data_IF_010029904663
#
_entry.id   IF_010029904663
#
_cell.length_a   1.000
_cell.length_b   1.000
_cell.length_c   1.000
_cell.angle_alpha   90.00
_cell.angle_beta   90.00
_cell.angle_gamma   90.00
#
_symmetry.space_group_name_H-M   'P 1'
#
loop_
_entity.id
_entity.type
_entity.pdbx_description
1 polymer ?
#
# COMPACT_ATOMS: atom_id res chain seq x y z
N UNK A 1 15.08 -24.89 -4.57
CA UNK A 1 15.71 -23.79 -3.76
C UNK A 1 16.07 -22.63 -4.64
N UNK A 2 15.10 -21.93 -5.02
CA UNK A 2 15.46 -20.68 -6.13
C UNK A 2 14.03 -19.48 -5.77
N UNK A 3 13.03 -19.70 -4.90
CA UNK A 3 11.92 -19.43 -4.83
C UNK A 3 12.10 -18.44 -4.05
N UNK A 4 13.20 -18.18 -2.75
CA UNK A 4 13.41 -17.28 -1.69
C UNK A 4 14.29 -16.29 -2.24
N UNK A 5 15.02 -16.07 -3.13
CA UNK A 5 15.85 -14.46 -3.87
C UNK A 5 15.12 -13.79 -4.29
N UNK A 6 13.87 -14.29 -4.68
CA UNK A 6 13.39 -13.26 -5.75
C UNK A 6 12.76 -12.31 -4.97
N UNK A 7 11.46 -12.56 -3.98
CA UNK A 7 10.89 -11.73 -2.84
C UNK A 7 12.14 -10.36 -2.20
N UNK A 8 12.86 -11.38 -2.10
CA UNK A 8 14.21 -10.64 -1.17
C UNK A 8 14.88 -9.70 -2.04
N UNK A 9 14.88 -9.98 -3.26
CA UNK A 9 15.67 -9.11 -4.02
C UNK A 9 14.83 -7.94 -4.64
N UNK A 10 13.27 -7.92 -4.40
CA UNK A 10 12.22 -7.20 -5.09
C UNK A 10 11.97 -6.03 -3.77
N UNK A 11 11.61 -6.77 -3.19
CA UNK A 11 11.74 -5.60 -1.78
C UNK A 11 12.70 -4.95 -2.06
N UNK A 12 13.54 -5.35 -1.83
CA UNK A 12 15.13 -4.33 -1.55
C UNK A 12 15.23 -3.68 -2.66
N UNK A 13 14.78 -4.19 -4.04
CA UNK A 13 15.05 -3.31 -5.25
C UNK A 13 13.68 -1.87 -5.17
N UNK A 14 12.51 -2.11 -5.05
CA UNK A 14 11.68 -1.25 -4.56
C UNK A 14 12.21 -0.13 -3.43
N UNK A 15 12.66 -0.53 -2.54
CA UNK A 15 13.06 0.22 -1.28
C UNK A 15 14.05 0.99 -1.72
N UNK A 16 15.28 0.19 -2.35
CA UNK A 16 16.09 1.60 -2.72
C UNK A 16 15.79 1.99 -3.63
N UNK A 17 14.89 2.41 -4.66
CA UNK A 17 14.03 3.80 -6.00
C UNK A 17 13.59 4.34 -4.79
N UNK A 18 12.70 4.11 -4.31
CA UNK A 18 11.78 4.50 -3.34
C UNK A 18 12.44 6.00 -2.18
N UNK A 19 13.88 5.05 -1.51
CA UNK A 19 14.93 6.07 -0.75
C UNK A 19 15.05 6.75 -1.65
N UNK A 20 15.85 6.29 -3.32
CA UNK A 20 16.41 7.54 -3.84
C UNK A 20 15.74 8.57 -4.42
N UNK A 21 14.22 8.21 -4.88
CA UNK A 21 13.01 9.47 -4.98
C UNK A 21 13.08 10.15 -4.03
N UNK A 22 12.90 9.40 -2.63
CA UNK A 22 12.42 10.51 -1.88
C UNK A 22 13.48 11.42 -1.49
N UNK A 23 14.86 11.13 -1.04
CA UNK A 23 15.68 11.77 -1.34
C UNK A 23 15.79 12.92 -2.10
N UNK A 24 15.72 12.98 -3.67
CA UNK A 24 15.76 13.21 -4.90
C UNK A 24 14.27 14.50 -4.90
N UNK A 25 13.59 14.43 -4.21
CA UNK A 25 12.54 15.47 -3.82
C UNK A 25 12.40 15.65 -2.56
N UNK A 26 13.48 15.31 -2.14
CA UNK A 26 13.73 16.08 -0.50
C UNK A 26 12.82 16.21 0.61
N UNK A 27 11.94 14.74 0.80
CA UNK A 27 10.90 14.44 1.69
C UNK A 27 11.14 13.62 2.53
N UNK A 28 12.11 13.05 2.66
CA UNK A 28 12.60 12.08 3.78
C UNK A 28 12.11 12.08 5.04
N UNK A 29 11.95 13.75 5.53
CA UNK A 29 11.77 13.74 6.97
C UNK A 29 9.94 13.87 6.93
N UNK A 30 9.21 13.92 5.57
CA UNK A 30 7.64 14.24 5.57
C UNK A 30 7.21 13.04 6.30
N UNK A 31 5.90 13.40 7.18
CA UNK A 31 5.29 12.82 8.00
C UNK A 31 4.17 11.94 7.13
N UNK A 32 4.47 10.53 7.50
CA UNK A 32 3.10 9.16 6.93
C UNK A 32 2.40 9.04 8.36
N UNK A 33 0.86 9.01 7.71
CA UNK A 33 0.12 8.03 9.20
C UNK A 33 -0.32 6.89 8.28
N UNK A 34 -0.77 5.96 9.20
CA UNK A 34 -0.95 4.72 8.94
C UNK A 34 -1.84 4.38 9.72
N UNK A 35 -3.23 4.47 9.12
CA UNK A 35 -4.34 3.97 10.57
C UNK A 35 -4.74 2.76 10.84
N UNK A 36 -4.94 2.26 11.80
CA UNK A 36 -5.15 0.73 11.80
C UNK A 36 -7.06 0.84 12.17
N UNK A 37 -7.64 1.35 11.82
CA UNK A 37 -9.05 1.14 11.63
C UNK A 37 -9.20 0.71 10.09
N UNK A 38 -8.77 -0.69 10.29
CA UNK A 38 -8.37 -1.48 8.97
C UNK A 38 -9.88 -1.44 8.65
N UNK A 39 -9.93 -0.61 7.05
CA UNK A 39 -11.05 -0.16 7.21
C UNK A 39 -12.61 -1.56 6.95
N UNK A 40 -13.22 -1.49 7.12
CA UNK A 40 -14.61 -2.30 6.63
C UNK A 40 -14.78 -2.74 5.65
N UNK A 41 -15.05 -3.77 5.29
CA UNK A 41 -15.01 -4.32 3.71
C UNK A 41 -15.96 -3.43 2.40
N UNK A 42 -17.00 -2.72 3.52
CA UNK A 42 -17.65 -1.45 2.80
C UNK A 42 -17.37 -0.79 3.04
N UNK A 43 -16.47 -0.36 3.88
CA UNK A 43 -15.55 1.41 3.99
C UNK A 43 -14.12 0.83 2.73
N UNK A 44 -14.18 -0.09 2.61
CA UNK A 44 -12.53 -0.62 1.54
C UNK A 44 -12.83 -0.68 0.33
N UNK A 45 -14.21 -1.08 0.26
CA UNK A 45 -14.77 -1.71 -1.62
C UNK A 45 -16.25 -1.53 -1.45
N UNK A 46 -16.68 -0.96 -0.48
CA UNK A 46 -18.58 -0.38 -0.84
C UNK A 46 -19.20 -1.79 -0.76
N UNK A 47 -20.48 -1.86 -1.44
CA UNK A 47 -21.47 -3.02 -1.57
C UNK A 47 -21.07 -3.97 -2.87
N UNK A 48 -20.19 -4.82 -2.76
CA UNK A 48 -19.78 -5.17 -4.01
C UNK A 48 -20.76 -6.15 -4.42
N UNK A 49 -21.25 -6.82 -5.99
CA UNK A 49 -22.15 -7.76 -5.90
C UNK A 49 -21.34 -9.09 -5.84
N UNK A 50 -20.15 -9.16 -6.45
CA UNK A 50 -18.83 -10.30 -5.77
C UNK A 50 -19.01 -10.66 -4.13
N UNK A 51 -18.90 -11.59 -3.72
CA UNK A 51 -18.73 -11.54 -2.21
C UNK A 51 -18.01 -12.27 -2.01
N UNK A 52 -17.48 -12.52 -2.62
CA UNK A 52 -15.85 -13.91 -2.81
C UNK A 52 -14.41 -12.99 -2.54
N UNK A 53 -14.58 -11.84 -2.56
CA UNK A 53 -13.27 -11.35 -2.00
C UNK A 53 -12.63 -11.46 -0.98
N UNK A 54 -11.60 -11.32 -0.89
CA UNK A 54 -10.43 -11.92 0.30
C UNK A 54 -11.07 -10.85 1.92
N UNK A 55 -10.76 -9.42 1.24
CA UNK A 55 -11.60 -8.60 2.22
C UNK A 55 -12.52 -8.82 3.20
N UNK A 56 -13.94 -9.27 1.77
CA UNK A 56 -15.11 -9.45 2.60
C UNK A 56 -14.99 -11.15 3.78
N UNK A 57 -14.09 -11.64 3.35
CA UNK A 57 -14.17 -12.65 4.08
C UNK A 57 -13.12 -13.20 5.51
N UNK A 58 -12.69 -11.62 5.43
CA UNK A 58 -11.57 -11.21 6.52
C UNK A 58 -9.89 -11.77 6.26
N UNK A 59 -9.61 -12.41 5.20
CA UNK A 59 -8.19 -12.97 4.64
C UNK A 59 -7.98 -11.73 4.58
N UNK A 60 -7.96 -11.17 3.99
CA UNK A 60 -6.81 -9.62 3.61
C UNK A 60 -7.97 -8.25 4.42
N UNK A 61 -7.47 -7.58 4.78
CA UNK A 61 -7.42 -5.90 4.77
C UNK A 61 -6.69 -5.09 4.78
N UNK A 62 -7.63 -4.07 4.60
CA UNK A 62 -7.12 -2.40 4.14
C UNK A 62 -6.22 -1.66 4.78
N UNK A 63 -5.34 -1.32 4.73
CA UNK A 63 -4.38 -0.77 5.71
C UNK A 63 -4.51 0.77 4.61
N UNK A 64 -4.65 2.32 5.38
CA UNK A 64 -4.36 3.55 4.74
C UNK A 64 -3.49 4.56 4.82
N UNK A 65 -2.36 4.73 4.07
CA UNK A 65 -1.25 6.19 3.93
C UNK A 65 -2.06 7.13 3.95
N UNK A 66 -1.84 8.08 4.81
CA UNK A 66 -2.02 9.23 4.43
C UNK A 66 -0.51 10.13 4.26
N UNK A 67 0.02 11.13 3.42
CA UNK A 67 1.01 11.64 3.15
C UNK A 67 1.30 12.46 2.14
N UNK A 68 1.18 13.94 2.87
CA UNK A 68 1.29 14.85 1.97
C UNK A 68 0.29 15.36 1.11
N UNK A 69 -0.98 15.12 1.65
CA UNK A 69 -2.28 15.35 1.45
C UNK A 69 -2.75 14.14 0.39
N UNK A 70 -2.22 13.28 0.41
CA UNK A 70 -2.60 12.03 -1.25
C UNK A 70 -2.91 10.71 -0.24
N UNK A 71 -3.18 10.00 -0.59
CA UNK A 71 -3.97 8.50 0.23
C UNK A 71 -3.74 7.58 -0.85
N UNK A 72 -3.02 6.67 -0.24
CA UNK A 72 -2.28 5.16 -0.74
C UNK A 72 -2.72 3.82 0.27
N UNK A 73 -3.27 3.23 -0.37
CA UNK A 73 -4.08 1.77 0.11
C UNK A 73 -3.17 0.56 -0.18
N UNK A 74 -3.30 -0.65 1.09
CA UNK A 74 -2.21 -2.04 0.81
C UNK A 74 -3.45 -2.86 1.19
N UNK A 75 -3.50 -3.89 -0.19
CA UNK A 75 -3.87 -4.92 0.94
C UNK A 75 -2.76 -5.68 1.59
N UNK A 76 -3.74 -6.11 3.02
CA UNK A 76 -1.88 -7.01 3.75
C UNK A 76 -3.07 -7.92 4.77
N UNK A 77 -2.38 -8.96 5.15
CA UNK A 77 -2.73 -9.83 5.95
C UNK A 77 -2.57 -9.57 7.47
N UNK A 78 -1.69 -8.31 7.37
CA UNK A 78 -0.88 -7.96 8.71
C UNK A 78 -0.94 -6.78 8.99
N UNK A 79 -2.29 -6.06 9.38
CA UNK A 79 -2.45 -4.58 9.52
C UNK A 79 -1.74 -4.09 10.55
N UNK A 80 -1.22 -2.70 10.60
CA UNK A 80 -0.33 -2.04 11.82
C UNK A 80 -0.66 -0.83 11.43
N UNK A 81 -0.43 0.10 12.85
CA UNK A 81 -0.75 1.44 12.88
C UNK A 81 0.29 2.33 12.74
N UNK A 82 0.93 3.57 12.05
CA UNK A 82 2.30 3.64 12.00
C UNK A 82 2.20 5.52 12.01
N UNK A 83 2.83 6.02 12.75
CA UNK A 83 2.91 7.32 12.75
C UNK A 83 4.85 7.78 12.42
N UNK A 84 5.19 8.38 11.42
CA UNK A 84 6.62 8.60 11.25
C UNK A 84 7.30 9.09 9.84
N UNK A 85 8.32 9.38 10.02
CA UNK A 85 8.76 9.79 8.82
C UNK A 85 8.77 8.85 7.58
N UNK A 86 9.11 9.24 5.99
CA UNK A 86 9.55 8.25 4.98
C UNK A 86 10.59 8.04 5.26
N UNK A 87 11.89 8.43 6.16
CA UNK A 87 13.00 7.49 6.29
C UNK A 87 12.49 6.48 7.07
N UNK A 88 12.16 6.60 7.77
CA UNK A 88 11.89 5.37 8.77
C UNK A 88 10.91 4.28 8.13
N UNK A 89 10.29 4.30 7.28
CA UNK A 89 9.04 3.78 6.58
C UNK A 89 10.49 2.48 5.69
N UNK A 90 11.26 3.36 4.78
CA UNK A 90 12.53 2.97 4.65
C UNK A 90 13.16 2.40 5.30
N UNK A 91 13.36 1.79 6.40
CA UNK A 91 14.27 1.52 7.29
C UNK A 91 13.43 0.16 8.04
N UNK A 92 12.15 -0.40 7.66
CA UNK A 92 11.52 -1.10 8.21
C UNK A 92 12.19 -2.58 7.39
N UNK A 93 12.06 -3.92 8.20
CA UNK A 93 12.16 -4.98 7.77
C UNK A 93 11.31 -5.79 6.88
N UNK A 94 11.72 -5.07 5.71
CA UNK A 94 10.93 -6.17 3.72
C UNK A 94 10.66 -7.19 3.87
N UNK A 95 11.95 -7.86 4.57
CA UNK A 95 12.72 -8.94 4.39
C UNK A 95 11.69 -10.25 5.26
N UNK A 96 11.34 -10.02 6.33
CA UNK A 96 10.71 -10.97 7.30
C UNK A 96 9.89 -10.73 8.32
N UNK A 97 9.31 -9.23 8.24
CA UNK A 97 8.06 -8.85 8.79
C UNK A 97 7.30 -8.55 7.68
N UNK A 98 5.85 -8.60 7.78
CA UNK A 98 4.72 -8.69 6.83
C UNK A 98 4.04 -7.74 7.28
N UNK A 99 4.22 -7.28 8.39
CA UNK A 99 3.07 -5.89 9.25
C UNK A 99 4.09 -4.52 7.85
N UNK A 100 5.38 -4.93 8.17
CA UNK A 100 6.28 -3.56 7.39
C UNK A 100 5.75 -3.60 6.19
N UNK A 101 5.81 -4.82 5.38
CA UNK A 101 5.42 -4.19 4.00
C UNK A 101 3.85 -3.64 3.71
N UNK A 102 3.02 -3.80 4.32
CA UNK A 102 1.69 -3.28 3.95
C UNK A 102 2.09 -1.99 4.39
N UNK A 103 2.97 -1.61 5.40
CA UNK A 103 2.88 -0.47 5.63
C UNK A 103 3.79 0.55 4.41
N UNK A 104 5.10 -0.14 4.28
CA UNK A 104 5.88 0.65 3.15
C UNK A 104 5.07 0.50 2.04
N UNK A 105 4.29 -0.21 1.62
CA UNK A 105 3.44 -0.47 0.18
C UNK A 105 2.49 0.93 0.11
N UNK A 106 1.31 1.08 0.97
CA UNK A 106 0.76 2.16 1.32
C UNK A 106 1.37 3.23 1.40
N UNK A 107 2.50 3.69 1.86
CA UNK A 107 3.29 4.88 1.90
C UNK A 107 3.92 5.08 0.70
N UNK A 108 4.63 3.99 0.27
CA UNK A 108 4.56 3.98 -1.56
C UNK A 108 3.74 4.64 -2.02
N UNK A 109 2.11 4.15 -2.12
CA UNK A 109 1.22 4.31 -3.00
C UNK A 109 0.61 6.08 -2.57
N UNK A 110 0.69 6.18 -1.29
CA UNK A 110 0.54 7.81 -0.99
C UNK A 110 1.47 8.70 -1.57
N UNK A 111 2.74 8.43 -1.60
CA UNK A 111 3.62 9.60 -2.36
C UNK A 111 3.63 9.85 -3.44
N UNK A 112 3.75 8.09 -4.38
CA UNK A 112 3.78 7.89 -6.07
C UNK A 112 2.65 8.97 -6.69
N UNK A 113 1.09 9.22 -5.91
CA UNK A 113 0.11 9.80 -5.93
C UNK A 113 0.44 11.20 -5.68
N UNK A 114 1.16 11.69 -4.38
CA UNK A 114 1.18 12.96 -4.60
C UNK A 114 2.28 13.81 -5.21
N UNK A 115 3.51 13.20 -6.12
CA UNK A 115 4.05 13.26 -6.83
C UNK A 115 3.39 13.02 -8.05
N UNK A 116 1.93 13.13 -8.49
CA UNK A 116 1.30 12.70 -9.78
C UNK A 116 1.87 11.67 -10.65
N UNK A 117 2.42 10.97 -10.21
CA UNK A 117 3.66 9.47 -10.91
C UNK A 117 2.02 8.67 -11.22
N UNK A 118 1.44 8.05 -10.35
CA UNK A 118 0.14 7.28 -10.28
C UNK A 118 -1.16 7.92 -9.82
N UNK A 119 -2.06 7.38 -10.32
CA UNK A 119 -3.42 7.54 -10.43
C UNK A 119 -3.91 6.41 -9.49
N UNK A 120 -5.07 6.12 -8.80
CA UNK A 120 -6.29 4.75 -8.75
C UNK A 120 -5.63 3.86 -7.26
N UNK A 121 -4.49 5.35 -6.27
CA UNK A 121 -4.65 4.46 -5.11
C UNK A 121 -5.26 4.56 -3.89
N UNK A 122 -6.53 5.09 -4.13
CA UNK A 122 -7.25 4.22 -3.09
C UNK A 122 -8.41 3.44 -4.26
N UNK A 123 -8.67 2.29 -3.69
CA UNK A 123 -9.42 1.43 -4.17
C UNK A 123 -10.64 1.52 -4.76
N UNK A 124 -11.12 0.94 -5.82
CA UNK A 124 -12.34 1.08 -6.67
C UNK A 124 -13.45 0.71 -5.27
N UNK A 125 -14.89 1.25 -5.32
CA UNK A 125 -16.35 0.74 -4.40
C UNK A 125 -17.19 0.22 -5.25
N UNK A 126 -17.84 -0.20 -4.66
CA UNK A 126 -19.63 -0.95 -4.96
C UNK A 126 -19.03 -1.94 -6.42
N UNK A 127 -19.81 -1.10 -7.79
CA UNK A 127 -19.44 -2.06 -8.98
C UNK A 127 -17.71 -1.69 -9.63
N UNK A 128 -16.99 -0.88 -9.18
CA UNK A 128 -16.17 -0.19 -9.90
C UNK A 128 -14.92 -1.50 -9.82
N UNK A 129 -14.91 -2.80 -8.79
CA UNK A 129 -13.88 -3.27 -8.94
C UNK A 129 -14.06 -4.56 -10.57
N UNK A 130 -15.19 -4.36 -10.63
CA UNK A 130 -15.43 -5.19 -11.87
C UNK A 130 -15.12 -4.21 -13.23
N UNK A 131 -15.40 -3.30 -13.47
CA UNK A 131 -14.91 -2.20 -14.55
C UNK A 131 -13.19 -2.03 -14.01
N UNK A 132 -12.45 -1.85 -12.98
CA UNK A 132 -11.20 -1.85 -13.06
C UNK A 132 -10.67 -3.12 -13.08
N UNK A 133 -11.44 -4.53 -13.30
CA UNK A 133 -10.80 -5.54 -13.48
C UNK A 133 -10.71 -5.80 -14.77
N UNK A 134 -12.18 -5.21 -15.57
CA UNK A 134 -11.99 -5.48 -17.52
C UNK A 134 -10.42 -4.46 -17.88
N UNK A 135 -10.38 -3.31 -17.35
CA UNK A 135 -9.08 -2.52 -17.35
C UNK A 135 -8.20 -3.19 -17.73
N UNK A 136 -7.67 -4.32 -16.54
CA UNK A 136 -6.33 -5.17 -16.75
C UNK A 136 -6.08 -5.59 -18.03
N UNK A 137 -7.06 -6.31 -18.44
CA UNK A 137 -7.18 -7.58 -19.16
C UNK A 137 -7.09 -6.97 -20.59
N UNK A 138 -6.98 -5.44 -20.77
CA UNK A 138 -6.90 -4.94 -22.40
C UNK A 138 -5.20 -5.25 -22.61
#
# INVERSE_FOLDING_TARGET
>A
MTYINDALSFYSELRSRFMKLLTEEGILDEQVVINTKSLTPEEAIGITKRKDFPIITGKDVMVQAECLGALGQAFTDAPSAYRGTLEEICSLDLANDPYSRGLFIAALNAVMKHLGRVDCTVHCRNEGPEFCAADVVR
#
